data_IF_593907056245
#
_entry.id   IF_593907056245
#
_cell.length_a   1.000
_cell.length_b   1.000
_cell.length_c   1.000
_cell.angle_alpha   90.00
_cell.angle_beta   90.00
_cell.angle_gamma   90.00
#
_symmetry.space_group_name_H-M   'P 1'
#
loop_
_entity.id
_entity.type
_entity.pdbx_description
1 polymer ?
#
# COMPACT_ATOMS: atom_id res chain seq x y z
N UNK A 1 -0.10 -5.97 6.54
CA UNK A 1 0.88 -7.33 7.20
C UNK A 1 1.16 -8.18 5.45
N UNK A 2 2.30 -8.09 5.98
CA UNK A 2 3.43 -9.04 4.63
C UNK A 2 3.82 -10.09 4.44
N UNK A 3 3.41 -10.65 3.33
CA UNK A 3 4.51 -12.25 3.33
C UNK A 3 5.95 -12.13 3.11
N UNK A 4 6.25 -13.03 4.11
CA UNK A 4 8.20 -12.65 4.10
C UNK A 4 8.43 -13.97 4.25
N UNK A 5 9.70 -14.33 3.49
CA UNK A 5 10.48 -15.70 3.29
C UNK A 5 10.93 -15.56 5.14
N UNK A 6 11.20 -16.50 5.59
CA UNK A 6 11.78 -17.59 6.94
C UNK A 6 13.35 -16.78 6.66
N UNK A 7 14.23 -16.82 5.66
CA UNK A 7 15.22 -16.34 5.82
C UNK A 7 15.01 -14.61 5.88
N UNK A 8 14.38 -14.01 5.35
CA UNK A 8 14.32 -12.10 5.71
C UNK A 8 14.01 -12.28 6.80
N UNK A 9 12.48 -12.58 7.39
CA UNK A 9 12.65 -12.77 8.84
C UNK A 9 13.83 -13.14 9.61
N UNK A 10 14.83 -14.66 9.89
CA UNK A 10 16.13 -14.53 10.82
C UNK A 10 17.03 -13.56 10.68
N UNK A 11 17.38 -12.80 9.23
CA UNK A 11 17.90 -11.89 8.81
C UNK A 11 17.72 -10.69 9.70
N UNK A 12 16.38 -10.00 9.53
CA UNK A 12 15.95 -8.74 10.43
C UNK A 12 15.84 -8.97 11.78
N UNK A 13 15.58 -10.72 12.28
CA UNK A 13 15.93 -10.59 14.01
C UNK A 13 17.63 -10.29 14.55
N UNK A 14 17.99 -11.17 13.34
CA UNK A 14 19.81 -11.37 13.46
C UNK A 14 20.60 -9.36 13.95
N UNK A 15 19.91 -9.03 12.79
CA UNK A 15 20.44 -7.83 12.99
C UNK A 15 19.80 -6.71 13.63
N UNK A 16 18.66 -7.09 14.42
CA UNK A 16 17.87 -6.26 15.77
C UNK A 16 18.49 -6.83 17.19
N UNK A 17 18.78 -7.71 17.10
CA UNK A 17 18.83 -8.48 18.14
C UNK A 17 20.49 -8.70 18.46
N UNK A 18 21.40 -8.77 17.05
CA UNK A 18 22.79 -8.78 17.69
C UNK A 18 23.76 -7.36 17.27
N UNK A 19 23.08 -7.01 16.27
CA UNK A 19 23.81 -5.62 15.88
C UNK A 19 22.92 -4.07 16.01
N UNK A 20 21.66 -4.70 17.10
CA UNK A 20 21.47 -3.11 17.25
C UNK A 20 20.60 -2.38 15.54
N UNK A 21 20.45 -2.74 14.67
CA UNK A 21 20.46 -2.17 13.67
C UNK A 21 18.67 -2.31 13.67
N UNK A 22 17.62 -1.01 13.95
CA UNK A 22 16.18 -1.16 14.07
C UNK A 22 15.77 -0.24 12.35
N UNK A 23 15.16 -0.64 11.64
CA UNK A 23 14.00 -0.08 11.04
C UNK A 23 12.98 0.30 11.89
N UNK A 24 12.31 1.51 12.09
CA UNK A 24 10.75 1.92 12.66
C UNK A 24 9.62 1.88 11.70
N UNK A 25 10.06 1.42 10.74
CA UNK A 25 9.43 1.84 9.09
C UNK A 25 8.01 0.46 8.91
N UNK A 26 6.79 1.04 8.75
CA UNK A 26 6.16 -0.27 8.60
C UNK A 26 6.28 -0.90 6.81
N UNK A 27 7.63 -0.27 6.34
CA UNK A 27 7.98 -1.37 5.31
C UNK A 27 9.13 -1.99 5.27
N UNK A 28 9.46 -1.73 6.70
CA UNK A 28 10.92 -2.80 7.51
C UNK A 28 11.15 -3.84 6.61
N UNK A 29 10.15 -5.19 6.33
CA UNK A 29 10.37 -6.06 5.44
C UNK A 29 11.01 -5.91 4.24
N UNK A 30 10.57 -4.60 3.26
CA UNK A 30 11.14 -4.77 1.89
C UNK A 30 13.03 -4.01 1.62
N UNK A 31 12.69 -3.37 3.15
CA UNK A 31 13.72 -2.60 3.03
C UNK A 31 14.77 -3.34 3.16
N UNK A 32 15.08 -4.36 4.08
CA UNK A 32 15.72 -5.24 4.83
C UNK A 32 16.29 -6.34 3.60
N UNK A 33 14.99 -6.61 2.61
CA UNK A 33 15.10 -7.67 1.74
C UNK A 33 15.96 -6.38 0.42
N UNK A 34 16.11 -5.69 0.29
CA UNK A 34 16.74 -4.79 -0.67
C UNK A 34 18.02 -4.42 -0.13
N UNK A 35 18.23 -4.56 1.14
CA UNK A 35 19.68 -4.01 1.53
C UNK A 35 20.55 -5.35 1.67
N UNK A 36 19.92 -6.35 1.54
CA UNK A 36 20.51 -8.03 1.43
C UNK A 36 20.65 -8.44 0.04
N UNK A 37 19.87 -7.62 -0.65
CA UNK A 37 20.04 -8.05 -2.73
C UNK A 37 18.99 -9.23 -2.60
N UNK A 38 17.82 -9.61 -1.32
CA UNK A 38 16.70 -9.91 -1.63
C UNK A 38 15.63 -9.67 -2.88
N UNK A 39 15.20 -10.66 -3.33
CA UNK A 39 13.80 -10.28 -3.86
C UNK A 39 13.11 -10.00 -2.70
N UNK A 40 12.30 -8.70 -3.43
CA UNK A 40 10.98 -8.31 -2.51
C UNK A 40 9.93 -8.40 -3.52
N UNK A 41 8.84 -9.06 -3.07
CA UNK A 41 7.78 -9.39 -3.91
C UNK A 41 6.46 -8.80 -3.12
N UNK A 42 6.08 -7.96 -3.67
CA UNK A 42 5.16 -7.09 -3.04
C UNK A 42 3.62 -8.05 -4.12
N UNK A 43 2.84 -8.92 -3.09
CA UNK A 43 1.79 -9.37 -3.50
C UNK A 43 0.74 -7.57 -4.02
N UNK A 44 0.35 -6.64 -5.17
CA UNK A 44 -0.26 -6.01 -4.96
C UNK A 44 -1.41 -5.99 -4.28
N UNK A 45 -1.55 -4.98 -3.30
CA UNK A 45 -3.06 -5.30 -2.31
C UNK A 45 -4.34 -5.21 -3.41
N UNK A 46 -5.13 -5.95 -3.59
CA UNK A 46 -6.17 -6.36 -4.19
C UNK A 46 -6.74 -5.25 -4.24
N UNK A 47 -6.95 -4.14 -5.44
CA UNK A 47 -7.33 -3.26 -5.38
C UNK A 47 -9.01 -3.59 -5.68
N UNK A 48 -9.77 -3.36 -5.00
CA UNK A 48 -11.37 -3.53 -4.97
C UNK A 48 -12.19 -2.51 -5.35
N UNK A 49 -12.32 -1.98 -6.68
CA UNK A 49 -13.00 -0.73 -6.94
C UNK A 49 -14.36 -0.87 -6.57
N UNK A 50 -14.78 -0.39 -5.19
CA UNK A 50 -16.02 -0.14 -4.52
C UNK A 50 -17.05 0.67 -6.22
N UNK A 51 -17.95 -0.18 -6.00
CA UNK A 51 -19.17 0.08 -7.47
C UNK A 51 -19.49 1.62 -8.09
N UNK A 52 -19.26 2.58 -6.93
CA UNK A 52 -19.36 3.78 -7.05
C UNK A 52 -19.01 5.10 -7.85
N UNK A 53 -17.24 4.47 -8.17
CA UNK A 53 -15.94 5.50 -9.24
C UNK A 53 -16.65 4.96 -10.73
N UNK A 54 -16.60 6.02 -11.76
CA UNK A 54 -16.52 5.76 -13.25
C UNK A 54 -15.18 5.44 -13.50
N UNK A 55 -15.04 4.55 -14.18
CA UNK A 55 -13.54 3.21 -14.62
C UNK A 55 -12.81 4.84 -15.53
N UNK A 56 -13.30 5.35 -16.22
CA UNK A 56 -13.07 6.24 -16.91
C UNK A 56 -12.55 7.27 -16.06
N UNK A 57 -13.34 8.25 -15.33
CA UNK A 57 -12.32 9.13 -14.60
C UNK A 57 -11.07 8.53 -14.01
N UNK A 58 -11.42 7.09 -13.22
CA UNK A 58 -10.02 6.68 -12.79
C UNK A 58 -9.35 5.99 -13.13
N UNK A 59 -9.25 6.37 -14.66
CA UNK A 59 -8.19 5.73 -15.47
C UNK A 59 -7.41 7.22 -15.35
N UNK A 60 -7.99 8.34 -15.74
CA UNK A 60 -7.34 9.39 -16.22
C UNK A 60 -7.02 10.15 -14.65
N UNK A 61 -7.28 10.07 -13.43
CA UNK A 61 -7.26 10.32 -12.24
C UNK A 61 -5.36 9.04 -11.94
N UNK A 62 -5.70 8.11 -11.97
CA UNK A 62 -4.48 7.34 -12.00
C UNK A 62 -3.43 6.97 -12.65
N UNK A 63 -3.28 7.26 -14.21
CA UNK A 63 -2.51 7.62 -15.05
C UNK A 63 -2.40 9.35 -15.52
N UNK A 64 -3.05 10.04 -14.43
CA UNK A 64 -2.91 11.46 -14.81
C UNK A 64 -0.85 12.05 -15.15
N UNK A 65 -0.79 13.11 -15.75
CA UNK A 65 0.35 13.21 -16.32
C UNK A 65 0.63 13.40 -17.48
N UNK A 66 1.94 13.80 -17.77
CA UNK A 66 2.41 13.39 -19.30
C UNK A 66 3.00 12.26 -19.30
N UNK A 67 2.99 11.26 -20.34
CA UNK A 67 3.57 10.33 -20.41
C UNK A 67 4.91 9.79 -19.32
N UNK A 68 5.70 11.04 -19.09
CA UNK A 68 6.90 10.81 -18.17
C UNK A 68 6.88 11.07 -16.80
N UNK A 69 5.83 11.56 -16.82
CA UNK A 69 4.95 12.07 -15.00
C UNK A 69 3.88 11.24 -15.43
N UNK A 70 3.83 9.84 -15.42
CA UNK A 70 2.43 8.73 -14.83
C UNK A 70 2.25 8.94 -13.59
N UNK A 71 1.22 9.13 -12.94
CA UNK A 71 0.92 9.74 -11.93
C UNK A 71 1.32 10.78 -11.07
N UNK A 72 2.00 11.60 -11.48
CA UNK A 72 2.22 12.65 -10.81
C UNK A 72 1.89 13.71 -11.24
N UNK A 73 0.20 14.17 -11.84
CA UNK A 73 -0.01 15.10 -12.10
C UNK A 73 -1.01 15.86 -11.35
N UNK A 74 -1.67 17.17 -11.38
CA UNK A 74 -2.38 17.54 -10.18
C UNK A 74 -3.41 17.55 -9.72
N UNK A 75 -4.12 16.12 -11.12
CA UNK A 75 -5.44 15.70 -11.20
C UNK A 75 -5.06 14.07 -10.62
N UNK A 76 -3.91 13.64 -9.95
CA UNK A 76 -3.37 12.30 -9.94
C UNK A 76 -4.13 11.99 -8.17
N UNK A 77 -4.27 10.51 -8.37
CA UNK A 77 -4.25 10.15 -7.13
C UNK A 77 -3.43 10.06 -6.13
N UNK A 78 -1.81 10.72 -6.46
CA UNK A 78 -0.94 10.92 -5.19
C UNK A 78 -1.04 12.24 -5.03
N UNK A 79 -1.59 13.47 -5.70
CA UNK A 79 -2.31 14.38 -5.06
C UNK A 79 -2.25 14.69 -3.45
N UNK A 80 -1.99 15.76 -3.40
CA UNK A 80 -2.35 15.97 -1.94
C UNK A 80 -4.10 16.61 -2.01
N UNK A 81 -4.96 15.96 -1.02
CA UNK A 81 -6.36 16.46 -1.42
C UNK A 81 -6.68 15.38 -2.56
N UNK A 82 -6.23 14.85 -3.31
CA UNK A 82 -6.76 13.68 -4.14
C UNK A 82 -6.84 12.12 -4.01
N UNK A 83 -5.83 12.13 -2.83
CA UNK A 83 -5.22 10.17 -1.97
C UNK A 83 -6.48 10.52 -1.63
N UNK A 84 -7.27 11.08 -0.61
CA UNK A 84 -8.55 10.39 0.31
C UNK A 84 -9.32 10.22 -0.29
N UNK A 85 -9.71 10.93 -1.60
CA UNK A 85 -11.26 10.94 -2.22
C UNK A 85 -11.30 9.42 -3.19
N UNK A 86 -10.20 9.20 -3.84
CA UNK A 86 -10.00 7.91 -4.48
C UNK A 86 -9.57 6.76 -3.99
N UNK A 87 -8.26 6.67 -3.23
CA UNK A 87 -7.49 5.40 -2.79
C UNK A 87 -8.22 4.84 -1.65
N UNK A 88 -9.17 6.01 -0.91
CA UNK A 88 -9.77 5.33 0.39
C UNK A 88 -11.00 4.56 0.01
N UNK A 89 -11.77 4.93 -0.85
CA UNK A 89 -12.62 4.38 -1.58
C UNK A 89 -12.61 2.69 -2.24
N UNK A 90 -11.12 3.03 -3.04
CA UNK A 90 -10.34 1.82 -4.13
C UNK A 90 -9.87 0.53 -3.19
N UNK A 91 -9.79 0.99 -1.99
CA UNK A 91 -8.69 -0.26 -1.47
C UNK A 91 -9.69 -1.02 -0.42
N UNK A 92 -9.51 -1.97 -0.39
CA UNK A 92 -9.98 -3.20 0.69
C UNK A 92 -9.42 -2.37 2.50
N UNK A 93 -8.37 -1.85 1.98
CA UNK A 93 -7.48 -1.77 3.32
C UNK A 93 -8.55 -0.73 4.33
N UNK A 94 -9.05 0.22 3.13
CA UNK A 94 -9.47 1.73 3.82
C UNK A 94 -11.14 1.92 3.77
N UNK A 95 -11.17 1.11 2.86
CA UNK A 95 -13.00 0.85 2.56
C UNK A 95 -13.88 -0.25 3.60
N UNK A 96 -12.96 -1.30 4.15
CA UNK A 96 -13.60 -2.22 4.49
C UNK A 96 -13.94 -1.51 6.19
N UNK A 97 -15.28 -1.65 5.98
CA UNK A 97 -16.34 -1.79 7.04
C UNK A 97 -15.96 -2.50 8.16
N UNK A 98 -15.20 -2.26 9.46
CA UNK A 98 -15.21 -2.85 10.86
C UNK A 98 -16.18 -4.21 10.55
N UNK A 99 -16.24 -4.82 10.58
CA UNK A 99 -17.35 -6.18 11.60
C UNK A 99 -17.92 -5.38 12.90
N UNK A 100 -17.40 -4.63 13.33
CA UNK A 100 -18.18 -4.15 14.98
C UNK A 100 -18.82 -3.13 14.63
N UNK A 101 -19.03 -2.59 13.25
CA UNK A 101 -20.22 -1.64 13.41
C UNK A 101 -21.63 -2.53 12.46
N UNK A 102 -21.34 -4.29 12.66
CA UNK A 102 -22.78 -4.92 12.53
C UNK A 102 -23.59 -4.57 13.36
N UNK A 103 -24.12 -4.14 14.30
CA UNK A 103 -24.28 -3.79 15.34
C UNK A 103 -25.71 -3.50 15.07
N UNK A 104 -26.97 -4.29 14.14
CA UNK A 104 -28.46 -3.72 14.06
C UNK A 104 -28.86 -3.01 15.12
N UNK A 105 -29.48 -1.77 14.38
CA UNK A 105 -30.18 -1.01 15.55
C UNK A 105 -31.70 -1.82 15.86
N UNK A 106 -32.37 -2.31 17.25
CA UNK A 106 -33.30 -3.25 17.28
C UNK A 106 -34.57 -1.61 17.52
#
# INVERSE_FOLDING_TARGET
MSRVSARLLWLMHTDQTHKGLGLASEMSPVSWALFYGLKAVHVPQPIYHAYGSDTHELNLRANSGRPVEISAGWNSIWSWNRHNDTLMNMSYMFASEFPENFIEPG
#
